data_IF_025374372156
#
_entry.id   IF_025374372156
#
_cell.length_a   1.000
_cell.length_b   1.000
_cell.length_c   1.000
_cell.angle_alpha   90.00
_cell.angle_beta   90.00
_cell.angle_gamma   90.00
#
_symmetry.space_group_name_H-M   'P 1'
#
loop_
_entity.id
_entity.type
_entity.pdbx_description
1 polymer ?
#
# COMPACT_ATOMS: atom_id res chain seq x y z
N UNK A 1 -26.01 8.44 -4.82
CA UNK A 1 -24.92 9.39 -5.44
C UNK A 1 -24.84 8.55 -6.43
N UNK A 2 -24.39 9.01 -7.75
CA UNK A 2 -23.71 7.87 -8.21
C UNK A 2 -22.20 7.38 -8.32
N UNK A 3 -22.23 6.24 -7.93
CA UNK A 3 -20.34 5.52 -7.27
C UNK A 3 -19.63 6.24 -8.72
N UNK A 4 -18.29 7.43 -8.28
CA UNK A 4 -17.31 7.12 -9.00
C UNK A 4 -16.71 6.20 -9.73
N UNK A 5 -17.19 6.90 -11.47
CA UNK A 5 -16.85 6.20 -12.54
C UNK A 5 -15.45 5.54 -12.77
N UNK A 6 -15.60 4.18 -12.33
CA UNK A 6 -13.77 3.98 -11.85
C UNK A 6 -12.76 4.17 -13.49
N UNK A 7 -11.72 5.02 -13.34
CA UNK A 7 -11.40 5.55 -14.95
C UNK A 7 -10.80 3.87 -15.39
N UNK A 8 -11.26 3.60 -17.16
CA UNK A 8 -10.73 2.78 -17.45
C UNK A 8 -9.52 1.91 -17.30
N UNK A 9 -9.05 1.09 -16.50
CA UNK A 9 -7.88 0.49 -16.01
C UNK A 9 -7.37 -0.39 -16.99
N UNK A 10 -6.25 0.44 -17.82
CA UNK A 10 -5.29 -0.27 -18.83
C UNK A 10 -4.70 -1.64 -18.42
N UNK A 11 -4.57 -2.66 -19.20
CA UNK A 11 -3.86 -3.90 -18.84
C UNK A 11 -2.51 -3.79 -17.97
N UNK A 12 -1.57 -2.59 -18.24
CA UNK A 12 -0.24 -2.10 -18.05
C UNK A 12 -0.45 -1.48 -16.60
N UNK A 13 -1.44 -0.70 -16.68
CA UNK A 13 -1.87 -0.21 -15.39
C UNK A 13 -2.42 -1.18 -13.99
N UNK A 14 -2.61 -2.33 -14.44
CA UNK A 14 -2.82 -3.76 -13.70
C UNK A 14 -1.73 -4.09 -13.42
N UNK A 15 -0.80 -4.19 -14.32
CA UNK A 15 0.38 -5.41 -14.46
C UNK A 15 1.00 -4.19 -13.06
N UNK A 16 1.34 -3.33 -13.61
CA UNK A 16 2.29 -2.44 -12.61
C UNK A 16 1.72 -2.11 -10.94
N UNK A 17 -0.04 -2.08 -10.88
CA UNK A 17 -0.89 -2.14 -9.50
C UNK A 17 -0.11 -3.61 -9.13
N UNK A 18 -0.35 -4.76 -9.64
CA UNK A 18 -0.41 -6.01 -8.79
C UNK A 18 1.18 -6.00 -8.78
N UNK A 19 2.57 -5.79 -9.19
CA UNK A 19 3.99 -5.92 -9.11
C UNK A 19 3.95 -5.31 -8.02
N UNK A 20 3.61 -3.83 -7.63
CA UNK A 20 3.68 -2.77 -6.60
C UNK A 20 3.21 -3.72 -5.91
N UNK A 21 1.64 -3.97 -5.36
CA UNK A 21 1.42 -4.76 -4.34
C UNK A 21 2.39 -5.50 -3.62
N UNK A 22 2.49 -6.82 -4.44
CA UNK A 22 3.63 -7.96 -4.19
C UNK A 22 4.67 -7.24 -3.32
N UNK A 23 5.39 -6.30 -4.05
CA UNK A 23 6.34 -5.46 -3.71
C UNK A 23 6.32 -4.69 -2.19
N UNK A 24 5.09 -4.79 -1.69
CA UNK A 24 4.20 -3.82 -0.61
C UNK A 24 4.50 -4.67 0.68
N UNK A 25 3.77 -5.98 -0.10
CA UNK A 25 4.22 -7.23 1.35
C UNK A 25 5.35 -7.45 1.10
N UNK A 26 5.82 -8.16 0.41
CA UNK A 26 7.70 -8.59 0.80
C UNK A 26 8.00 -7.33 1.34
N UNK A 27 8.01 -6.20 1.48
CA UNK A 27 8.81 -5.26 2.36
C UNK A 27 8.10 -5.30 3.81
N UNK A 28 7.06 -4.80 3.65
CA UNK A 28 6.23 -5.10 5.23
C UNK A 28 6.39 -6.21 5.73
N UNK A 29 6.47 -7.65 5.08
CA UNK A 29 7.33 -8.98 5.62
C UNK A 29 8.31 -8.62 6.33
N UNK A 30 9.15 -7.73 6.13
CA UNK A 30 10.95 -7.67 6.52
C UNK A 30 12.03 -8.95 6.84
N UNK A 31 11.62 -9.57 5.67
CA UNK A 31 12.19 -11.13 5.39
C UNK A 31 13.79 -10.64 6.14
N UNK A 32 13.90 -9.82 5.72
CA UNK A 32 15.76 -9.11 6.43
C UNK A 32 16.02 -8.62 7.84
N UNK A 33 14.70 -8.85 8.54
CA UNK A 33 15.09 -8.72 10.05
C UNK A 33 16.00 -7.51 11.01
N UNK A 34 16.15 -6.30 9.96
CA UNK A 34 16.58 -5.36 10.45
C UNK A 34 18.31 -5.58 10.54
N UNK A 35 19.20 -7.03 9.37
CA UNK A 35 19.89 -7.48 9.73
C UNK A 35 21.28 -6.68 8.29
N UNK A 36 20.28 -5.96 7.49
CA UNK A 36 20.71 -5.12 6.24
C UNK A 36 20.10 -3.71 6.34
N UNK A 37 19.73 -3.37 7.92
CA UNK A 37 19.70 -1.68 7.41
C UNK A 37 20.93 -0.73 7.14
N UNK A 38 20.52 -0.26 6.24
CA UNK A 38 21.52 0.47 5.70
C UNK A 38 21.66 2.28 6.36
N UNK A 39 20.62 2.33 7.13
CA UNK A 39 19.97 3.45 7.61
C UNK A 39 19.53 2.85 9.15
N UNK A 40 19.57 3.39 10.28
CA UNK A 40 19.04 3.53 11.59
C UNK A 40 17.53 4.30 11.71
N UNK A 41 16.77 3.45 11.41
CA UNK A 41 15.25 3.77 11.35
C UNK A 41 14.84 2.71 12.91
N UNK A 42 15.62 1.82 13.18
CA UNK A 42 15.01 1.30 14.64
C UNK A 42 15.10 1.97 16.26
N UNK A 43 14.76 3.11 15.55
CA UNK A 43 14.58 3.65 17.26
C UNK A 43 13.54 3.15 17.62
N UNK A 44 13.67 2.67 18.92
CA UNK A 44 12.48 2.19 19.46
C UNK A 44 11.07 2.58 20.10
N UNK A 45 10.93 3.90 19.68
CA UNK A 45 9.72 4.89 19.99
C UNK A 45 9.54 5.76 18.49
N UNK A 46 10.03 5.74 17.85
CA UNK A 46 9.87 6.13 16.06
C UNK A 46 10.24 5.25 15.20
N UNK A 47 10.21 4.28 14.90
CA UNK A 47 10.04 3.20 14.32
C UNK A 47 9.48 2.81 13.09
N UNK A 48 9.78 2.38 11.72
CA UNK A 48 8.93 2.64 10.60
C UNK A 48 7.76 3.21 10.00
N UNK A 49 8.09 4.62 9.69
CA UNK A 49 7.72 5.69 9.00
C UNK A 49 7.87 5.12 8.03
N UNK A 50 9.00 4.51 6.93
CA UNK A 50 8.50 3.61 5.93
C UNK A 50 7.39 3.03 5.77
N UNK A 51 7.80 1.46 6.39
CA UNK A 51 6.33 0.91 6.36
C UNK A 51 5.09 1.45 6.58
N UNK A 52 4.81 2.60 7.38
CA UNK A 52 3.57 3.07 7.05
C UNK A 52 3.31 3.89 5.58
N UNK A 53 3.84 4.25 4.85
CA UNK A 53 4.20 4.55 3.73
C UNK A 53 4.13 3.80 2.50
N UNK A 54 4.76 2.43 2.88
CA UNK A 54 4.88 1.37 2.25
C UNK A 54 3.14 0.89 2.19
N UNK A 55 2.60 1.17 3.29
CA UNK A 55 1.17 0.28 3.64
C UNK A 55 0.18 1.43 2.70
N UNK A 56 0.41 2.46 2.90
CA UNK A 56 -0.74 3.99 2.25
C UNK A 56 -0.39 3.33 1.02
N UNK A 57 1.06 3.02 0.24
CA UNK A 57 1.29 2.66 -0.99
C UNK A 57 -0.02 1.50 -1.42
N UNK A 58 0.51 0.39 -0.74
CA UNK A 58 -0.47 -1.26 -0.70
C UNK A 58 -1.89 -0.79 -0.90
N UNK A 59 -2.24 0.08 -0.28
CA UNK A 59 -3.83 0.17 0.14
C UNK A 59 -4.36 1.04 -1.18
N UNK A 60 -3.37 2.00 -1.96
CA UNK A 60 -3.36 2.22 -3.21
C UNK A 60 -3.48 1.31 -4.47
N UNK A 61 -2.99 0.52 -4.29
CA UNK A 61 -2.97 -0.59 -5.31
C UNK A 61 -4.05 -1.50 -4.89
N UNK A 62 -4.14 -1.45 -4.00
CA UNK A 62 -5.62 -2.20 -3.88
C UNK A 62 -7.36 -1.30 -4.75
N UNK A 63 -7.25 -0.20 -4.23
CA UNK A 63 -7.73 0.59 -4.26
C UNK A 63 -8.08 0.67 -6.06
N UNK A 64 -7.21 0.76 -6.82
CA UNK A 64 -6.49 0.75 -7.74
C UNK A 64 -6.93 -0.64 -8.71
N UNK A 65 -6.85 -1.37 -8.14
CA UNK A 65 -7.29 -3.36 -8.48
C UNK A 65 -8.66 -3.44 -8.18
N UNK A 66 -9.44 -2.45 -7.75
CA UNK A 66 -10.85 -2.51 -7.08
C UNK A 66 -11.35 -3.82 -5.74
N UNK A 67 -10.22 -3.28 -5.33
CA UNK A 67 -10.37 -4.46 -3.71
C UNK A 67 -10.46 -3.22 -2.97
N UNK A 68 -12.10 -2.91 -2.52
CA UNK A 68 -13.04 -2.31 -1.29
C UNK A 68 -12.67 -2.55 0.12
N UNK A 69 -11.62 -2.04 0.68
CA UNK A 69 -11.80 -2.87 1.71
C UNK A 69 -11.94 -1.53 3.18
N UNK A 70 -12.67 -1.89 3.78
CA UNK A 70 -13.57 -1.25 4.97
C UNK A 70 -12.30 -0.01 4.90
N UNK A 71 -11.12 -0.20 5.40
CA UNK A 71 -10.01 1.06 5.25
C UNK A 71 -10.26 2.03 3.88
N UNK A 72 -10.22 1.52 2.78
CA UNK A 72 -10.75 2.30 1.68
C UNK A 72 -11.75 3.28 1.29
N UNK A 73 -12.33 2.41 2.23
CA UNK A 73 -13.93 3.50 2.09
C UNK A 73 -13.54 4.83 2.85
N UNK A 74 -13.56 5.80 2.13
CA UNK A 74 -13.79 7.48 2.87
C UNK A 74 -15.14 7.26 3.39
N UNK A 75 -14.72 7.53 4.76
CA UNK A 75 -15.57 7.25 5.63
C UNK A 75 -16.63 8.42 5.30
N UNK A 76 -17.42 8.14 4.94
CA UNK A 76 -18.81 9.56 4.53
C UNK A 76 -18.94 9.78 5.93
N UNK A 77 -18.98 11.07 6.20
CA UNK A 77 -19.53 11.49 7.28
C UNK A 77 -21.09 11.64 7.45
N UNK A 78 -21.49 10.91 7.95
CA UNK A 78 -23.24 10.84 8.27
C UNK A 78 -23.36 12.13 9.02
#
# INVERSE_FOLDING_TARGET
>A
MPEPEQPRRTIFGTIVAVVTALFCVVYMLNPTAGIFEFIPDALPFIGNVDEALIMLLFLGCLKYLGIDIPLTKAREKK
#
